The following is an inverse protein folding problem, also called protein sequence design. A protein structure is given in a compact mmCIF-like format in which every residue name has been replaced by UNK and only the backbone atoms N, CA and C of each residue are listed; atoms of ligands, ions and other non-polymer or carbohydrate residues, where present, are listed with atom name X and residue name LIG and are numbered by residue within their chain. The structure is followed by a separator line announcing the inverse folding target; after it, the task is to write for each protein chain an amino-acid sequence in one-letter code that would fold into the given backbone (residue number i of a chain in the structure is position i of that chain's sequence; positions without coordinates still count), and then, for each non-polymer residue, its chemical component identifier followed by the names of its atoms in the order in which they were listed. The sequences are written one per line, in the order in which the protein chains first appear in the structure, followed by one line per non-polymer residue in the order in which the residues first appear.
data_IF_909012381169
#
_entry.id   IF_909012381169
#
_cell.length_a   1.000
_cell.length_b   1.000
_cell.length_c   1.000
_cell.angle_alpha   90.00
_cell.angle_beta   90.00
_cell.angle_gamma   90.00
#
_symmetry.space_group_name_H-M   'P 1'
#
loop_
_entity.id
_entity.type
_entity.pdbx_description
1 polymer ?
#
# COMPACT_ATOMS: atom_id res chain seq x y z
N UNK A 1 21.04 9.98 -2.56
CA UNK A 1 20.22 9.67 -2.31
C UNK A 1 18.57 10.23 -3.10
N UNK A 2 17.96 9.61 -3.60
CA UNK A 2 16.69 10.41 -4.11
C UNK A 2 15.55 10.31 -3.55
N UNK A 3 14.75 11.05 -3.29
CA UNK A 3 13.34 11.21 -3.46
C UNK A 3 12.12 11.29 -4.06
N UNK A 4 11.23 10.47 -3.92
CA UNK A 4 9.24 10.22 -4.46
C UNK A 4 8.68 10.78 -3.76
N UNK A 5 7.95 11.81 -3.98
CA UNK A 5 6.54 11.79 -3.08
C UNK A 5 4.94 12.19 -4.37
N UNK A 6 4.46 11.57 -3.76
CA UNK A 6 2.93 11.31 -4.17
C UNK A 6 2.10 11.87 -3.32
N UNK A 7 1.28 12.88 -3.39
CA UNK A 7 0.21 13.50 -2.40
C UNK A 7 -1.37 13.30 -3.63
N UNK A 8 -2.32 12.73 -3.00
CA UNK A 8 -3.75 13.12 -3.53
C UNK A 8 -4.61 13.46 -2.19
N UNK A 9 -5.65 14.02 -2.53
CA UNK A 9 -6.97 14.22 -1.87
C UNK A 9 -7.81 13.31 -2.06
N UNK A 10 -8.46 12.84 -0.77
CA UNK A 10 -9.44 11.51 -1.19
C UNK A 10 -10.79 11.81 -0.31
N UNK A 11 -11.76 11.66 -1.22
CA UNK A 11 -13.02 12.01 -1.02
C UNK A 11 -13.67 11.04 0.21
N UNK A 12 -12.87 10.60 1.08
CA UNK A 12 -13.18 9.65 2.04
C UNK A 12 -12.65 10.06 3.59
N UNK A 13 -13.34 9.64 4.92
CA UNK A 13 -12.26 10.19 6.20
C UNK A 13 -11.38 9.31 6.02
N UNK A 14 -10.72 10.16 7.03
CA UNK A 14 -8.89 9.25 7.42
C UNK A 14 -9.13 8.20 7.98
N UNK A 15 -10.00 7.71 8.91
CA UNK A 15 -10.40 6.72 9.13
C UNK A 15 -10.48 5.39 8.53
N UNK A 16 -11.27 5.76 7.41
CA UNK A 16 -11.59 4.66 6.25
C UNK A 16 -10.47 4.56 5.40
N UNK A 17 -9.74 5.54 4.90
CA UNK A 17 -8.55 4.92 4.46
C UNK A 17 -7.43 4.78 5.19
N UNK A 18 -7.60 5.30 5.87
CA UNK A 18 -6.09 4.41 6.94
C UNK A 18 -6.55 2.97 7.39
N UNK A 19 -7.69 1.91 7.58
CA UNK A 19 -7.96 1.30 7.68
C UNK A 19 -7.60 0.05 6.65
N UNK A 20 -7.96 0.80 5.21
CA UNK A 20 -7.04 -0.05 3.93
C UNK A 20 -5.55 0.09 4.28
N UNK A 21 -4.78 0.93 4.11
CA UNK A 21 -3.63 1.16 4.27
C UNK A 21 -2.77 0.71 5.29
N UNK A 22 -3.29 0.39 6.41
CA UNK A 22 -2.87 -0.07 7.54
C UNK A 22 -3.13 -1.53 7.63
N UNK A 23 -3.76 -2.21 6.83
CA UNK A 23 -3.86 -3.74 6.57
C UNK A 23 -2.17 -3.90 5.18
N UNK A 24 -1.28 -4.21 6.33
CA UNK A 24 -0.07 -3.91 5.46
C UNK A 24 0.00 -5.44 4.33
N UNK A 25 -0.60 -6.27 4.75
CA UNK A 25 -0.26 -8.00 4.06
C UNK A 25 -1.51 -7.41 2.61
N UNK A 26 -2.59 -6.90 3.37
CA UNK A 26 -3.98 -6.59 2.37
C UNK A 26 -3.57 -5.76 1.49
N UNK A 27 -3.03 -5.64 0.50
CA UNK A 27 -2.02 -4.39 -0.55
C UNK A 27 -2.69 -4.97 -1.74
N UNK A 28 -2.84 -6.09 -2.17
CA UNK A 28 -3.36 -7.15 -3.11
C UNK A 28 -4.94 -6.46 -3.75
N UNK A 29 -5.25 -6.23 -2.58
CA UNK A 29 -7.28 -6.01 -2.72
C UNK A 29 -7.27 -4.38 -3.67
N UNK A 30 -6.34 -3.44 -3.05
CA UNK A 30 -6.74 -2.41 -3.89
C UNK A 30 -5.32 -1.69 -4.82
N UNK A 31 -4.39 -2.45 -4.85
CA UNK A 31 -3.17 -1.94 -5.79
C UNK A 31 -3.37 -2.84 -7.32
N UNK A 32 -3.53 -2.10 -8.19
CA UNK A 32 -3.90 -2.98 -9.42
C UNK A 32 -2.11 -3.66 -10.24
N UNK A 33 -0.80 -3.15 -9.90
CA UNK A 33 0.26 -4.02 -10.07
C UNK A 33 0.21 -5.72 -9.07
N UNK A 34 -0.15 -5.34 -7.89
CA UNK A 34 -0.20 -6.48 -7.04
C UNK A 34 -0.96 -7.94 -7.21
N UNK A 35 -0.73 -8.66 -7.66
CA UNK A 35 -1.93 -9.83 -7.74
C UNK A 35 -2.13 -10.57 -7.07
N UNK A 36 -0.97 -10.75 -5.72
CA UNK A 36 -1.36 -11.13 -4.60
C UNK A 36 -0.09 -10.26 -3.29
N UNK A 37 -0.63 -10.95 -2.41
CA UNK A 37 -0.05 -10.71 -1.36
C UNK A 37 0.07 -11.30 -0.19
N UNK A 38 1.18 -11.44 0.71
CA UNK A 38 1.08 -12.76 1.86
C UNK A 38 1.70 -11.87 3.13
N UNK A 39 1.57 -12.21 4.66
CA UNK A 39 2.62 -12.21 5.56
C UNK A 39 3.61 -13.79 5.39
N UNK A 40 4.64 -13.17 4.83
CA UNK A 40 5.64 -14.17 4.91
C UNK A 40 6.32 -14.81 6.51
N UNK A 41 6.33 -13.73 7.13
CA UNK A 41 6.89 -13.99 9.09
C UNK A 41 6.25 -12.81 9.32
N UNK A 42 5.94 -13.01 10.55
CA UNK A 42 5.13 -12.13 11.79
C UNK A 42 4.22 -12.56 11.44
N UNK A 43 3.14 -12.74 12.86
CA UNK A 43 1.81 -13.30 13.19
C UNK A 43 1.24 -12.14 13.53
N UNK A 44 1.53 -10.73 13.42
CA UNK A 44 0.62 -9.65 13.40
C UNK A 44 1.41 -8.81 12.40
N UNK A 45 -0.11 -8.04 10.92
CA UNK A 45 0.63 -7.34 9.94
C UNK A 45 0.79 -5.84 10.56
N UNK A 46 0.24 -5.03 11.44
CA UNK A 46 0.83 -4.25 12.31
C UNK A 46 2.00 -4.03 13.31
N UNK A 47 2.59 -5.27 13.01
CA UNK A 47 3.73 -5.18 14.23
C UNK A 47 5.06 -5.19 13.34
N UNK A 48 5.94 -4.25 13.33
CA UNK A 48 7.34 -3.22 13.44
C UNK A 48 8.27 -4.88 13.07
N UNK A 49 8.66 -5.25 11.91
CA UNK A 49 9.72 -6.57 11.90
C UNK A 49 8.57 -7.64 11.12
N UNK A 50 7.16 -7.54 10.79
CA UNK A 50 6.34 -8.35 9.52
C UNK A 50 7.24 -8.20 8.40
N UNK A 51 6.91 -9.15 7.99
CA UNK A 51 7.32 -9.45 6.22
C UNK A 51 6.19 -9.62 5.43
N UNK A 52 6.01 -8.83 4.52
CA UNK A 52 5.16 -9.10 3.26
C UNK A 52 5.73 -9.96 1.93
N UNK A 53 5.61 -10.92 1.30
CA UNK A 53 5.90 -11.14 0.36
C UNK A 53 4.70 -10.64 -0.65
N UNK A 54 5.17 -10.25 -1.77
CA UNK A 54 4.14 -9.75 -3.07
C UNK A 54 4.40 -10.08 -4.57
N UNK A 55 3.55 -11.13 -4.83
CA UNK A 55 3.55 -11.34 -6.17
C UNK A 55 2.64 -10.12 -7.23
N UNK A 56 3.74 -9.39 -8.29
CA UNK A 56 2.97 -8.79 -8.80
C UNK A 56 2.40 -9.41 -10.20
N UNK A 57 1.26 -8.84 -10.90
CA UNK A 57 0.02 -9.45 -11.86
C UNK A 57 1.23 -10.14 -13.31
N UNK A 58 2.58 -9.36 -12.92
CA UNK A 58 3.12 -10.23 -14.32
C UNK A 58 4.19 -11.61 -13.91
N UNK A 59 3.85 -11.40 -12.42
CA UNK A 59 4.38 -13.10 -11.70
C UNK A 59 5.64 -12.68 -11.00
N UNK A 60 6.49 -11.10 -11.36
CA UNK A 60 7.25 -10.63 -10.51
C UNK A 60 7.25 -11.08 -8.72
N UNK A 61 8.22 -11.18 -8.21
CA UNK A 61 8.16 -11.13 -6.55
C UNK A 61 8.97 -10.47 -5.78
N UNK A 62 8.55 -9.80 -5.07
CA UNK A 62 9.92 -8.95 -3.54
C UNK A 62 8.51 -9.09 -2.48
N UNK A 63 9.42 -8.89 -1.64
CA UNK A 63 9.36 -8.74 0.27
C UNK A 63 9.54 -7.33 0.79
N UNK A 64 8.76 -7.50 1.19
CA UNK A 64 9.00 -6.02 1.88
C UNK A 64 8.95 -6.03 3.63
N UNK A 65 9.74 -5.60 4.41
CA UNK A 65 9.20 -5.07 5.74
C UNK A 65 8.29 -4.32 6.49
N UNK A 66 7.59 -4.14 7.30
CA UNK A 66 6.73 -3.47 8.18
C UNK A 66 7.93 -2.33 9.16
N UNK A 67 8.85 -1.37 8.73
CA UNK A 67 9.65 -1.17 9.66
C UNK A 67 9.41 -0.34 10.99
N UNK A 68 7.80 0.44 10.75
CA UNK A 68 7.17 1.10 11.54
C UNK A 68 6.18 1.27 11.73
N UNK A 69 5.33 1.26 12.55
CA UNK A 69 3.76 1.77 12.21
C UNK A 69 3.26 1.94 13.60
N UNK A 70 2.37 3.05 13.29
CA UNK A 70 1.69 4.12 14.32
C UNK A 70 0.52 3.98 13.89
N UNK A 71 -0.65 3.64 14.22
CA UNK A 71 -2.40 3.80 13.88
C UNK A 71 -2.72 5.23 14.68
N UNK A 72 -1.82 5.70 15.39
CA UNK A 72 -2.87 7.11 16.16
C UNK A 72 -2.26 8.45 15.18
N UNK A 73 -0.74 8.23 14.58
CA UNK A 73 -1.01 9.37 13.54
C UNK A 73 -1.33 8.78 12.19
N UNK A 74 -1.64 7.38 11.93
CA UNK A 74 -1.95 6.87 11.07
C UNK A 74 -1.00 7.08 10.00
N UNK A 75 0.45 6.12 9.85
CA UNK A 75 1.71 6.57 9.12
C UNK A 75 2.13 4.62 9.40
N UNK A 76 2.60 4.46 8.26
CA UNK A 76 3.70 3.48 8.09
C UNK A 76 4.92 3.57 7.49
N UNK A 77 5.77 2.69 7.80
CA UNK A 77 6.93 2.67 7.15
C UNK A 77 7.39 1.64 6.85
N UNK A 78 7.84 1.03 6.38
CA UNK A 78 8.50 -0.39 4.47
C UNK A 78 9.79 0.42 4.58
N UNK A 79 10.26 -1.47 4.25
CA UNK A 79 11.80 -1.19 3.56
C UNK A 79 11.43 -2.62 2.11
N UNK A 80 11.96 -2.04 1.15
CA UNK A 80 12.42 -3.89 0.39
C UNK A 80 13.78 -4.31 1.49
N UNK A 81 13.44 -5.68 1.05
CA UNK A 81 14.47 -6.63 1.81
C UNK A 81 14.86 -7.81 0.28
N UNK A 82 13.77 -8.32 -0.20
CA UNK A 82 14.36 -8.82 -1.57
C UNK A 82 13.57 -8.13 -2.65
N UNK A 83 13.96 -7.59 -3.52
CA UNK A 83 13.34 -7.16 -4.43
C UNK A 83 14.32 -7.00 -6.26
N UNK A 84 14.02 -6.92 -7.41
CA UNK A 84 14.04 -6.46 -8.70
C UNK A 84 14.41 -5.30 -8.73
N UNK A 85 14.37 -3.92 -8.23
CA UNK A 85 14.57 -2.76 -8.88
C UNK A 85 16.38 -2.44 -8.87
N UNK A 86 16.39 -1.35 -9.29
CA UNK A 86 18.03 -1.38 -8.97
C UNK A 86 18.35 0.50 -8.29
N UNK A 87 17.85 -0.20 -6.85
CA UNK A 87 18.12 0.44 -6.04
C UNK A 87 18.73 0.17 -4.82
N UNK A 88 18.79 0.60 -3.33
CA UNK A 88 19.19 0.63 -1.92
C UNK A 88 18.49 1.25 -1.16
N UNK A 89 18.85 0.87 -0.08
CA UNK A 89 18.51 1.70 1.31
C UNK A 89 17.02 2.65 0.99
N UNK A 90 15.82 1.23 0.36
CA UNK A 90 14.67 1.92 -0.19
C UNK A 90 14.07 1.76 0.92
N UNK A 91 12.90 3.18 1.36
CA UNK A 91 12.09 3.06 2.32
C UNK A 91 11.63 4.28 2.28
N UNK A 92 9.80 3.59 2.25
CA UNK A 92 8.66 4.23 1.86
C UNK A 92 7.94 4.24 2.94
N UNK A 93 6.93 5.35 3.20
CA UNK A 93 6.26 5.78 4.20
C UNK A 93 4.75 6.45 3.09
N UNK A 94 3.84 5.82 3.82
CA UNK A 94 2.20 5.83 3.49
C UNK A 94 1.47 6.80 5.05
N UNK A 95 1.33 8.13 4.87
CA UNK A 95 0.74 8.78 5.81
C UNK A 95 -0.43 9.17 5.28
N UNK A 96 -1.76 9.32 6.00
CA UNK A 96 -3.32 10.00 5.80
C UNK A 96 -2.98 11.14 6.97
N UNK A 97 -3.56 11.99 6.40
CA UNK A 97 -3.30 13.42 7.20
C UNK A 97 -4.91 13.62 7.26
N UNK A 98 -5.84 13.82 8.42
CA UNK A 98 -7.17 14.41 8.13
C UNK A 98 -7.22 15.71 7.69
N UNK A 99 -8.22 16.07 7.38
CA UNK A 99 -8.56 17.45 6.78
C UNK A 99 -8.84 18.08 7.96
N UNK A 100 -8.21 19.17 7.94
CA UNK A 100 -7.67 20.58 9.02
C UNK A 100 -9.55 21.04 8.75
N UNK A 101 -10.23 21.22 8.14
CA UNK A 101 -11.17 22.08 8.03
C UNK A 101 -12.57 21.54 8.88
N UNK A 102 -12.09 19.99 9.77
CA UNK A 102 -13.11 19.09 10.42
C UNK A 102 -14.46 18.48 9.71
N UNK A 103 -14.44 18.91 8.55
CA UNK A 103 -15.28 18.36 7.44
C UNK A 103 -14.55 16.38 7.30
N UNK A 104 -14.64 15.59 8.09
CA UNK A 104 -14.25 13.95 8.49
C UNK A 104 -14.97 13.35 7.17
N UNK A 105 -14.94 14.55 5.89
CA UNK A 105 -15.86 13.43 4.81
C UNK A 105 -14.29 13.54 3.46
N UNK A 106 -13.16 13.96 4.06
CA UNK A 106 -12.23 14.02 2.77
C UNK A 106 -10.68 13.67 3.69
N UNK A 107 -9.59 13.34 3.38
CA UNK A 107 -8.14 13.42 3.74
C UNK A 107 -7.13 13.54 2.71
N UNK A 108 -5.76 13.89 3.20
CA UNK A 108 -5.04 14.00 2.23
C UNK A 108 -4.15 12.53 2.47
N UNK A 109 -3.97 12.02 1.70
CA UNK A 109 -2.85 10.68 1.73
C UNK A 109 -1.20 11.05 0.85
N UNK A 110 -0.62 10.84 1.93
CA UNK A 110 0.96 10.70 0.71
C UNK A 110 1.69 9.53 0.79
N UNK A 111 2.32 9.52 -0.27
CA UNK A 111 3.11 7.95 -0.30
C UNK A 111 4.35 8.63 -0.75
N UNK A 112 5.77 8.37 0.15
CA UNK A 112 6.71 8.79 -0.55
C UNK A 112 7.93 7.45 -0.22
N UNK A 113 8.66 7.67 -1.17
CA UNK A 113 10.18 6.95 -1.03
C UNK A 113 11.27 7.22 -0.91
N UNK A 114 12.20 7.21 -0.35
CA UNK A 114 13.51 7.74 0.23
C UNK A 114 14.54 6.63 -0.17
N UNK A 115 15.25 6.49 -1.30
CA UNK A 115 16.10 5.26 -1.78
C UNK A 115 17.65 5.91 -2.40
N UNK A 116 18.62 5.06 -2.38
CA UNK A 116 19.88 5.22 -3.16
C UNK A 116 19.85 4.60 -4.81
N UNK A 117 19.83 5.47 -6.00
CA UNK A 117 19.89 4.84 -6.44
C UNK A 117 21.70 4.25 -7.41
N UNK A 118 21.32 2.64 -7.29
CA UNK A 118 22.30 2.13 -8.24
C UNK A 118 23.25 2.80 -8.99
N UNK A 119 22.93 3.74 -10.19
CA UNK A 119 23.55 4.48 -11.13
C UNK A 119 22.51 5.77 -11.59
N UNK A 120 23.12 6.78 -11.67
CA UNK A 120 22.62 8.13 -12.10
C UNK A 120 22.14 8.79 -10.58
N UNK A 121 21.01 9.71 -11.50
CA UNK A 121 20.63 10.77 -10.51
C UNK A 121 19.45 10.35 -9.53
N UNK A 122 18.70 8.64 -10.34
CA UNK A 122 17.68 8.24 -9.47
C UNK A 122 16.07 9.01 -10.32
N UNK A 123 16.33 9.65 -11.46
CA UNK A 123 15.43 10.19 -12.00
C UNK A 123 14.24 9.31 -12.68
N UNK A 124 15.04 8.28 -13.39
CA UNK A 124 14.28 6.95 -14.10
C UNK A 124 13.34 6.55 -13.01
N UNK A 125 14.12 6.25 -11.74
CA UNK A 125 13.95 5.58 -10.07
C UNK A 125 12.18 5.78 -10.01
N UNK A 126 12.57 7.54 -9.49
CA UNK A 126 11.25 8.99 -9.13
C UNK A 126 9.75 8.41 -10.36
N UNK A 127 10.25 8.28 -11.52
CA UNK A 127 9.67 8.57 -12.76
C UNK A 127 8.28 7.26 -12.71
N UNK A 128 9.67 6.00 -12.56
CA UNK A 128 8.44 4.51 -12.44
C UNK A 128 8.27 4.51 -10.46
N UNK A 129 8.36 4.97 -9.54
CA UNK A 129 7.34 4.53 -8.89
C UNK A 129 6.31 5.47 -8.40
N UNK A 130 6.61 7.23 -9.05
CA UNK A 130 5.50 7.97 -8.80
C UNK A 130 4.45 7.69 -10.01
N UNK A 131 4.95 7.38 -11.24
CA UNK A 131 3.91 7.32 -12.38
C UNK A 131 3.16 5.65 -12.45
N UNK A 132 4.25 4.58 -11.92
CA UNK A 132 3.85 2.88 -12.13
C UNK A 132 3.40 3.19 -10.85
N UNK A 133 3.67 3.48 -9.91
CA UNK A 133 3.37 2.47 -8.53
C UNK A 133 2.62 3.07 -8.06
N UNK A 134 3.04 4.56 -6.86
CA UNK A 134 1.95 5.56 -6.53
C UNK A 134 0.94 5.71 -6.52
N UNK A 135 1.18 6.95 -8.30
CA UNK A 135 -0.19 7.33 -8.60
C UNK A 135 -1.65 6.13 -9.05
N UNK A 136 -0.93 5.10 -9.61
CA UNK A 136 -2.15 4.44 -10.30
C UNK A 136 -2.50 3.31 -8.76
N UNK A 137 -1.87 3.31 -7.64
CA UNK A 137 -2.07 2.76 -6.53
C UNK A 137 -2.97 4.00 -5.60
N UNK A 138 -2.84 5.33 -5.64
CA UNK A 138 -3.94 5.86 -4.95
C UNK A 138 -5.07 6.06 -5.70
N UNK A 139 -5.25 6.20 -6.84
CA UNK A 139 -6.55 6.47 -8.02
C UNK A 139 -7.17 4.63 -7.90
N UNK A 140 -6.75 3.48 -7.42
CA UNK A 140 -7.19 2.28 -7.20
C UNK A 140 -7.76 1.98 -5.49
N UNK A 141 -6.98 3.21 -4.54
CA UNK A 141 -7.61 2.75 -3.57
C UNK A 141 -8.82 3.62 -3.59
N UNK A 142 -8.84 4.64 -4.31
CA UNK A 142 -10.03 5.57 -3.86
C UNK A 142 -11.27 4.48 -4.53
N UNK A 143 -11.21 4.33 -5.50
CA UNK A 143 -11.74 3.65 -6.30
C UNK A 143 -12.40 2.37 -5.45
N UNK A 144 -11.74 1.75 -5.07
CA UNK A 144 -12.11 0.83 -4.45
C UNK A 144 -12.85 1.13 -2.76
N UNK A 145 -12.52 2.58 -2.78
CA UNK A 145 -13.10 2.97 -1.13
C UNK A 145 -14.76 3.50 -1.67
N UNK A 146 -15.05 4.14 -2.69
CA UNK A 146 -16.03 4.34 -3.70
C UNK A 146 -17.21 3.33 -3.73
N UNK A 147 -16.72 1.68 -3.62
CA UNK A 147 -17.50 0.28 -4.52
C UNK A 147 -17.63 0.35 -2.84
N UNK A 148 -19.20 0.39 -2.69
CA UNK A 148 -20.35 -0.51 -1.56
C UNK A 148 -19.55 -1.47 -1.44
N UNK A 149 -19.16 -2.18 -0.63
CA UNK A 149 -18.96 -3.52 0.19
C UNK A 149 -19.54 -4.58 -0.73
N UNK A 150 -18.89 -5.26 -1.82
CA UNK A 150 -19.49 -6.22 -2.10
C UNK A 150 -19.75 -7.30 -1.36
N UNK A 151 -21.37 -7.82 -1.16
CA UNK A 151 -21.40 -8.43 -0.14
C UNK A 151 -20.72 -10.10 -0.30
N UNK A 152 -20.38 -10.58 0.07
CA UNK A 152 -19.51 -11.98 0.02
C UNK A 152 -20.59 -12.86 0.01
N UNK A 153 -21.21 -13.39 -1.32
CA UNK A 153 -21.98 -13.97 -1.98
C UNK A 153 -21.49 -15.76 -1.29
N UNK A 154 -21.76 -15.67 -0.03
CA UNK A 154 -21.41 -17.66 0.47
C UNK A 154 -22.44 -18.06 -0.59
N UNK A 155 -21.37 -19.29 -1.54
CA UNK A 155 -21.85 -20.68 -1.81
C UNK A 155 -22.81 -21.51 -0.91
N UNK A 156 -24.51 -21.16 -0.65
CA UNK A 156 -25.22 -21.99 -0.47
C UNK A 156 -25.03 -23.11 -0.81
N UNK A 157 -24.24 -23.87 -0.38
CA UNK A 157 -24.02 -25.92 -0.66
C UNK A 157 -25.47 -26.57 -0.53
N UNK A 158 -26.24 -26.76 -1.27
CA UNK A 158 -27.36 -27.16 -1.73
C UNK A 158 -27.34 -28.69 -1.94
N UNK A 159 -27.03 -29.31 -0.20
CA UNK A 159 -27.09 -30.71 -0.31
C UNK A 159 -28.15 -31.01 -0.65
N UNK A 160 -28.61 -31.62 -2.12
CA UNK A 160 -29.90 -32.61 -2.28
C UNK A 160 -29.44 -34.54 -1.82
N UNK A 161 -29.77 -34.32 -0.71
CA UNK A 161 -30.21 -35.83 -0.74
C UNK A 161 -31.42 -35.95 -0.98
N UNK A 162 -31.63 -36.98 -2.17
CA UNK A 162 -32.67 -38.10 -2.37
C UNK A 162 -31.79 -39.44 -3.30
#
# INVERSE_FOLDING_TARGET
MARVVVETVLPHSAPVVWQRIAAFADIAHWHPLIGASRLRAGDDQTAPGCIRELTTIDGRTLTERLASYDAQAMVLVYEFVEHPFPVTDYQATMRVLADSDGHDRQCVVQWTADFEPCSGDGSTERDFFAGQVFTPGLIALDNVLAQPAMPHTVPSTHTAAQ
#
